data_IF_695767301798
#
_entry.id   IF_695767301798
#
_cell.length_a   1.000
_cell.length_b   1.000
_cell.length_c   1.000
_cell.angle_alpha   90.00
_cell.angle_beta   90.00
_cell.angle_gamma   90.00
#
_symmetry.space_group_name_H-M   'P 1'
#
loop_
_entity.id
_entity.type
_entity.pdbx_description
1 polymer ?
#
# COMPACT_ATOMS: atom_id res chain seq x y z
N UNK A 1 12.45 -26.73 7.04
CA UNK A 1 12.55 -26.33 5.71
C UNK A 1 11.45 -25.57 5.27
N UNK A 2 11.52 -24.46 5.70
CA UNK A 2 10.53 -23.33 5.10
C UNK A 2 10.40 -23.15 3.77
N UNK A 3 8.92 -23.08 2.58
CA UNK A 3 8.88 -22.32 1.48
C UNK A 3 8.96 -20.83 1.60
N UNK A 4 8.90 -20.32 0.71
CA UNK A 4 9.02 -18.81 0.18
C UNK A 4 8.09 -18.77 -0.98
N UNK A 5 7.50 -17.70 -0.67
CA UNK A 5 6.69 -16.90 -1.94
C UNK A 5 6.86 -15.93 -1.99
N UNK A 6 6.34 -15.47 -3.60
CA UNK A 6 5.99 -13.96 -3.89
C UNK A 6 5.14 -13.35 -4.09
N UNK A 7 4.83 -12.10 -3.37
CA UNK A 7 3.50 -11.52 -3.64
C UNK A 7 3.60 -10.53 -3.57
N UNK A 8 3.04 -9.45 -4.84
CA UNK A 8 3.06 -7.96 -5.18
C UNK A 8 1.48 -7.71 -4.46
N UNK A 9 1.84 -6.89 -3.91
CA UNK A 9 0.56 -5.96 -3.23
C UNK A 9 -0.07 -5.50 -4.45
N UNK A 10 -0.14 -4.94 -5.54
CA UNK A 10 -0.82 -4.70 -6.94
C UNK A 10 -1.90 -5.72 -7.24
N UNK A 11 -1.96 -6.48 -6.66
CA UNK A 11 -3.09 -7.60 -6.59
C UNK A 11 -4.05 -7.21 -6.01
N UNK A 12 -3.85 -6.25 -4.75
CA UNK A 12 -4.85 -5.77 -3.58
C UNK A 12 -4.24 -4.54 -3.00
N UNK A 13 -3.91 -3.92 -4.02
CA UNK A 13 -3.84 -2.26 -3.65
C UNK A 13 -3.31 -1.09 -4.63
N UNK A 14 -3.41 -0.15 -4.78
CA UNK A 14 -2.51 0.68 -5.51
C UNK A 14 -1.62 1.11 -6.34
N UNK A 15 -0.56 0.00 -5.33
CA UNK A 15 0.99 0.18 -5.53
C UNK A 15 1.68 -1.29 -5.96
N UNK A 16 2.24 -1.02 -6.74
CA UNK A 16 3.49 -2.32 -6.67
C UNK A 16 4.31 -2.79 -5.72
N UNK A 17 4.08 -3.84 -4.73
CA UNK A 17 5.54 -4.32 -4.06
C UNK A 17 5.61 -5.30 -3.99
N UNK A 18 6.23 -5.68 -4.91
CA UNK A 18 6.87 -7.29 -4.53
C UNK A 18 7.22 -7.44 -3.47
N UNK A 19 7.40 -9.00 -2.91
CA UNK A 19 8.04 -9.30 -1.52
C UNK A 19 7.72 -10.51 -1.49
N UNK A 20 8.98 -10.94 -0.91
CA UNK A 20 9.10 -12.98 -0.57
C UNK A 20 8.94 -12.66 0.88
N UNK A 21 8.05 -13.75 1.08
CA UNK A 21 7.52 -14.11 2.33
C UNK A 21 7.75 -15.13 2.82
N UNK A 22 8.41 -15.78 3.73
CA UNK A 22 8.98 -17.19 4.49
C UNK A 22 8.18 -17.24 5.84
N UNK A 23 7.82 -18.90 5.36
CA UNK A 23 6.78 -19.30 6.49
C UNK A 23 5.80 -20.55 6.48
N UNK A 24 5.19 -20.71 7.03
CA UNK A 24 4.62 -22.09 7.09
C UNK A 24 3.40 -21.82 8.09
N UNK A 25 3.19 -20.45 7.22
CA UNK A 25 1.27 -20.11 7.16
C UNK A 25 0.37 -21.05 6.20
N UNK A 26 -1.01 -21.42 6.98
CA UNK A 26 -1.44 -22.21 6.19
C UNK A 26 -2.17 -21.54 4.87
N UNK A 27 -1.83 -22.51 3.77
CA UNK A 27 -2.58 -21.71 2.77
C UNK A 27 -1.79 -20.64 2.30
N UNK A 28 -0.59 -20.29 2.49
CA UNK A 28 0.44 -19.05 1.64
C UNK A 28 0.40 -19.19 0.56
N UNK A 29 0.34 -20.49 0.03
CA UNK A 29 0.65 -20.32 -1.63
C UNK A 29 -0.50 -20.24 -2.39
N UNK A 30 -1.70 -19.47 -1.83
CA UNK A 30 -2.93 -19.20 -2.14
C UNK A 30 -2.67 -18.35 -2.82
N UNK A 31 -3.62 -17.84 -4.21
CA UNK A 31 -3.85 -16.83 -4.78
C UNK A 31 -4.26 -15.86 -4.23
N UNK A 32 -3.72 -14.48 -4.22
CA UNK A 32 -4.04 -13.40 -3.74
C UNK A 32 -5.18 -13.17 -3.78
N UNK A 33 -6.39 -12.25 -3.77
CA UNK A 33 -7.91 -12.32 -3.65
C UNK A 33 -8.04 -10.83 -3.10
N UNK A 34 -8.27 -9.80 -3.72
CA UNK A 34 -8.88 -8.66 -3.34
C UNK A 34 -9.93 -8.67 -2.45
N UNK A 35 -10.39 -7.92 -1.70
CA UNK A 35 -11.82 -7.66 -1.30
C UNK A 35 -12.45 -6.69 -1.33
N UNK A 36 -13.98 -6.12 -1.52
CA UNK A 36 -14.47 -4.94 -1.83
C UNK A 36 -14.12 -4.18 -1.14
N UNK A 37 -13.09 -4.10 -0.36
CA UNK A 37 -12.72 -2.91 0.60
C UNK A 37 -11.05 -2.17 0.33
N UNK A 38 -10.65 -3.07 -0.75
CA UNK A 38 -9.33 -3.16 -1.49
C UNK A 38 -9.13 -1.75 -2.42
N UNK A 39 -8.50 -0.68 -2.41
CA UNK A 39 -8.47 0.29 -3.13
C UNK A 39 -7.43 -0.03 -3.84
N UNK A 40 -7.89 -0.83 -5.22
CA UNK A 40 -7.03 -1.19 -6.28
C UNK A 40 -6.37 -0.18 -7.15
N UNK A 41 -7.62 0.96 -7.38
CA UNK A 41 -6.91 2.09 -8.43
C UNK A 41 -6.53 3.02 -7.35
N UNK A 42 -5.12 3.95 -8.03
CA UNK A 42 -4.85 4.91 -7.36
C UNK A 42 -5.99 6.32 -6.79
N UNK A 43 -6.70 6.41 -8.05
CA UNK A 43 -8.21 7.03 -7.91
C UNK A 43 -9.05 6.99 -6.54
N UNK A 44 -9.06 6.02 -6.28
CA UNK A 44 -9.78 5.17 -4.84
C UNK A 44 -8.59 5.78 -3.78
N UNK A 45 -7.96 6.33 -3.59
CA UNK A 45 -6.96 6.17 -2.56
C UNK A 45 -6.97 7.92 -2.40
N UNK A 46 -7.20 8.72 -3.22
CA UNK A 46 -6.59 10.47 -3.63
C UNK A 46 -8.13 10.99 -2.75
N UNK A 47 -7.91 12.09 -2.11
CA UNK A 47 -8.77 12.85 -1.74
C UNK A 47 -9.83 13.71 -2.71
N UNK A 48 -10.83 14.31 -2.06
CA UNK A 48 -11.82 14.82 -3.12
C UNK A 48 -11.13 16.48 -4.12
N UNK A 49 -11.42 16.28 -5.08
CA UNK A 49 -10.89 17.50 -6.36
C UNK A 49 -9.38 16.77 -6.76
N UNK A 50 -8.70 15.55 -6.08
CA UNK A 50 -7.55 15.75 -6.95
C UNK A 50 -7.86 13.91 -8.02
N UNK A 51 -7.28 14.42 -9.47
CA UNK A 51 -7.37 13.29 -9.90
C UNK A 51 -5.69 12.28 -10.60
N UNK A 52 -5.97 10.89 -10.38
CA UNK A 52 -4.99 10.09 -10.78
C UNK A 52 -4.57 10.28 -12.16
N UNK A 53 -2.93 10.56 -12.36
CA UNK A 53 -2.78 9.96 -13.46
C UNK A 53 -2.44 8.74 -13.96
N UNK A 54 -1.99 8.07 -13.17
CA UNK A 54 -2.04 6.48 -12.87
C UNK A 54 -3.00 5.23 -12.40
N UNK A 55 -2.94 4.42 -12.85
CA UNK A 55 -4.46 3.26 -12.30
C UNK A 55 -3.11 2.94 -10.78
N UNK A 56 -1.88 2.68 -11.21
CA UNK A 56 -0.95 2.09 -10.16
C UNK A 56 -0.07 2.70 -9.96
N UNK A 57 0.59 2.99 -8.54
CA UNK A 57 2.10 3.97 -8.46
C UNK A 57 3.36 2.49 -8.61
N UNK A 58 4.29 2.99 -8.90
CA UNK A 58 5.42 2.42 -8.53
C UNK A 58 6.01 2.11 -6.94
N UNK A 59 6.76 0.89 -6.93
CA UNK A 59 7.12 1.18 -5.33
C UNK A 59 7.13 2.50 -4.85
N UNK A 60 6.24 2.87 -4.01
CA UNK A 60 6.85 3.86 -2.74
C UNK A 60 7.44 3.19 -1.78
N UNK A 61 9.18 3.89 -1.72
CA UNK A 61 10.00 3.77 -1.03
C UNK A 61 10.39 5.30 0.33
N UNK A 62 11.32 4.91 1.31
CA UNK A 62 11.97 5.66 2.07
C UNK A 62 12.19 7.07 0.92
N UNK A 63 12.47 6.63 -0.32
CA UNK A 63 13.40 8.25 -0.78
C UNK A 63 12.01 9.09 -1.71
N UNK A 64 12.33 10.33 -1.12
CA UNK A 64 11.44 11.30 -1.59
C UNK A 64 11.20 11.21 -3.11
N UNK A 65 12.19 10.75 -3.87
CA UNK A 65 12.08 10.50 -5.36
C UNK A 65 11.04 9.63 -6.58
N UNK A 66 11.00 8.22 -5.02
CA UNK A 66 10.17 7.30 -5.29
C UNK A 66 8.79 7.69 -5.44
N UNK A 67 8.08 8.98 -5.35
CA UNK A 67 6.94 9.39 -5.74
C UNK A 67 6.53 10.38 -7.00
N UNK A 68 8.06 10.16 -7.79
CA UNK A 68 7.44 10.45 -9.74
C UNK A 68 7.22 9.34 -10.25
N UNK A 69 6.91 8.74 -11.53
CA UNK A 69 6.47 7.64 -12.21
C UNK A 69 6.64 8.09 -13.42
N UNK A 70 7.12 6.97 -14.10
CA UNK A 70 6.99 6.46 -15.74
C UNK A 70 9.06 7.26 -16.11
N UNK A 71 9.33 7.13 -17.18
CA UNK A 71 10.41 7.75 -17.81
C UNK A 71 10.73 9.45 -17.62
N UNK A 72 9.46 9.72 -17.72
CA UNK A 72 8.99 11.53 -17.89
C UNK A 72 9.09 12.09 -16.53
N UNK A 73 9.06 11.12 -15.34
CA UNK A 73 9.58 11.97 -14.12
C UNK A 73 8.16 12.48 -13.18
N UNK A 74 7.34 12.27 -13.64
CA UNK A 74 6.39 12.99 -13.28
C UNK A 74 5.68 12.40 -11.99
N UNK A 75 4.70 13.57 -11.36
CA UNK A 75 3.58 13.57 -10.14
C UNK A 75 2.47 12.19 -10.49
N UNK A 76 2.28 11.76 -9.64
CA UNK A 76 0.95 10.80 -10.23
C UNK A 76 -0.36 11.29 -9.88
N UNK A 77 -0.54 12.56 -9.15
CA UNK A 77 -1.53 13.44 -9.29
C UNK A 77 -1.57 14.71 -9.99
N UNK A 78 -2.55 15.10 -10.49
CA UNK A 78 -3.13 16.72 -11.17
C UNK A 78 -3.89 16.92 -9.54
N UNK A 79 -4.26 18.35 -9.75
CA UNK A 79 -5.09 19.47 -8.85
C UNK A 79 -4.83 20.16 -9.56
N UNK A 80 -6.28 20.36 -9.57
CA UNK A 80 -6.73 21.98 -10.70
C UNK A 80 -5.49 22.32 -11.82
N UNK A 81 -5.23 21.14 -12.31
CA UNK A 81 -4.41 21.61 -13.92
C UNK A 81 -2.44 21.26 -13.24
N UNK A 82 -2.74 20.99 -12.25
CA UNK A 82 -1.23 21.38 -11.59
C UNK A 82 -0.68 20.08 -11.34
N UNK A 83 0.40 19.40 -11.09
CA UNK A 83 1.34 18.29 -10.95
C UNK A 83 1.43 18.21 -9.67
N UNK A 84 1.02 17.40 -8.62
CA UNK A 84 0.94 17.30 -7.38
C UNK A 84 1.41 15.77 -7.22
N UNK A 85 2.26 15.57 -5.97
CA UNK A 85 2.40 14.59 -5.31
C UNK A 85 1.43 13.48 -4.39
N UNK A 86 1.44 12.82 -3.99
CA UNK A 86 0.28 11.66 -2.61
C UNK A 86 0.97 12.65 -1.46
N UNK A 87 -0.19 12.73 -0.73
CA UNK A 87 -0.15 13.69 0.22
C UNK A 87 -0.35 11.93 1.56
N UNK A 88 -0.03 12.39 2.80
CA UNK A 88 0.36 11.80 3.47
C UNK A 88 -0.98 10.73 3.51
N UNK A 89 -2.29 11.21 4.06
CA UNK A 89 -3.11 10.29 3.86
C UNK A 89 -3.74 9.38 3.00
N UNK A 90 -3.55 9.95 1.25
CA UNK A 90 -3.32 8.95 0.00
C UNK A 90 -2.41 7.79 0.43
N UNK A 91 -1.27 8.30 0.45
CA UNK A 91 0.03 7.08 0.93
C UNK A 91 -0.73 6.22 2.09
N UNK A 92 -1.30 6.45 3.23
CA UNK A 92 -1.59 5.53 3.97
C UNK A 92 -2.69 4.68 3.27
N UNK A 93 -3.81 5.05 2.71
CA UNK A 93 -4.37 4.33 2.16
C UNK A 93 -4.08 3.27 0.74
N UNK A 94 -3.26 3.91 0.45
CA UNK A 94 -2.28 3.35 -0.86
C UNK A 94 -1.67 1.86 -0.63
N UNK A 95 -1.38 1.94 0.86
CA UNK A 95 -0.73 0.98 1.54
C UNK A 95 -1.74 -0.10 2.91
N UNK A 96 -2.76 0.54 2.54
CA UNK A 96 -3.90 -0.21 3.44
C UNK A 96 -3.90 0.28 5.02
N UNK A 97 -3.51 1.21 5.24
CA UNK A 97 -3.64 1.94 6.86
C UNK A 97 -4.88 2.80 6.84
N UNK A 98 -5.31 3.07 7.92
CA UNK A 98 -6.41 3.88 8.03
C UNK A 98 -5.84 4.82 8.09
N UNK A 99 -6.63 6.01 7.52
CA UNK A 99 -6.49 7.61 7.36
C UNK A 99 -5.84 8.06 8.67
N UNK A 100 -4.79 8.93 8.82
CA UNK A 100 -4.18 9.28 10.18
C UNK A 100 -3.25 8.47 11.01
N UNK A 101 -3.16 7.21 10.84
CA UNK A 101 -2.62 5.95 11.20
C UNK A 101 -1.03 6.58 11.44
N UNK A 102 -0.47 7.59 10.64
CA UNK A 102 1.17 7.89 10.52
C UNK A 102 1.45 9.52 11.57
N UNK A 103 -0.12 10.14 12.06
CA UNK A 103 -0.76 11.40 12.01
C UNK A 103 -0.32 11.56 13.89
N UNK A 104 1.45 11.28 13.97
CA UNK A 104 1.46 11.05 15.57
C UNK A 104 2.85 11.55 15.66
N UNK A 105 2.99 12.29 17.15
CA UNK A 105 4.55 12.54 17.43
C UNK A 105 5.37 13.79 16.51
N UNK A 106 4.35 14.98 15.68
CA UNK A 106 4.89 15.84 14.90
C UNK A 106 5.90 15.41 13.45
N UNK A 107 5.74 14.15 13.09
CA UNK A 107 6.41 13.75 12.26
C UNK A 107 5.99 14.98 10.79
N UNK A 108 7.49 15.17 10.61
CA UNK A 108 6.68 16.01 9.44
C UNK A 108 6.63 14.82 7.53
N UNK A 109 6.05 15.51 6.69
CA UNK A 109 6.05 14.66 5.46
C UNK A 109 7.41 13.35 5.08
N UNK A 110 8.30 14.06 5.64
CA UNK A 110 8.99 13.07 5.10
C UNK A 110 9.22 11.79 5.51
N UNK A 111 9.27 12.28 7.05
CA UNK A 111 9.62 11.16 8.47
C UNK A 111 8.32 9.89 8.02
N UNK A 112 7.25 10.83 7.75
CA UNK A 112 5.96 9.70 7.43
C UNK A 112 6.17 9.16 6.17
N UNK A 113 6.76 9.11 5.26
CA UNK A 113 6.97 8.80 4.31
C UNK A 113 8.51 7.67 4.64
N UNK A 114 9.17 7.77 5.44
CA UNK A 114 9.91 6.97 5.26
C UNK A 114 9.39 5.87 6.52
N UNK A 115 8.57 6.09 6.84
CA UNK A 115 7.95 5.15 7.92
C UNK A 115 7.03 4.30 7.06
N UNK A 116 6.16 4.54 6.11
CA UNK A 116 5.42 4.01 5.28
C UNK A 116 6.06 2.87 4.09
N UNK A 117 7.18 4.21 3.43
CA UNK A 117 8.14 3.36 2.70
C UNK A 117 8.83 1.95 3.24
N UNK A 118 8.76 1.60 4.38
CA UNK A 118 9.14 1.01 5.28
C UNK A 118 8.52 -0.55 5.40
N UNK A 119 7.24 0.22 6.15
CA UNK A 119 6.05 -0.79 6.19
C UNK A 119 5.43 -1.48 5.35
N UNK A 120 4.92 -2.96 5.87
CA UNK A 120 3.93 -3.74 4.85
C UNK A 120 2.78 -3.26 4.30
N UNK A 121 2.11 -3.88 3.21
CA UNK A 121 1.07 -3.63 2.61
C UNK A 121 0.17 -4.40 3.54
N UNK A 122 -0.56 -3.50 3.72
CA UNK A 122 -1.53 -4.18 4.63
C UNK A 122 -2.50 -4.84 4.65
N UNK A 123 -2.91 -5.02 3.08
CA UNK A 123 -3.92 -6.44 2.35
C UNK A 123 -3.48 -7.61 2.95
N UNK A 124 -1.75 -7.50 1.85
CA UNK A 124 -1.13 -8.47 1.51
C UNK A 124 -0.87 -9.31 3.21
N UNK A 125 -0.08 -8.87 4.19
CA UNK A 125 -0.25 -9.06 5.49
C UNK A 125 -1.73 -9.84 6.11
N UNK A 126 -2.85 -9.03 6.17
CA UNK A 126 -3.95 -9.74 6.07
C UNK A 126 -4.96 -10.89 5.67
N UNK A 127 -3.77 -10.55 4.28
CA UNK A 127 -4.47 -11.87 3.01
C UNK A 127 -3.30 -13.16 3.61
N UNK A 128 -2.04 -13.08 4.52
CA UNK A 128 -1.54 -14.10 4.92
C UNK A 128 -1.88 -14.86 6.33
N UNK A 129 -2.62 -13.76 7.16
CA UNK A 129 -2.81 -14.15 8.54
C UNK A 129 -4.00 -14.50 8.48
N UNK A 130 -5.14 -14.20 7.57
CA UNK A 130 -6.44 -15.05 7.48
C UNK A 130 -7.09 -15.78 8.05
N UNK A 131 -6.06 -17.03 7.81
CA UNK A 131 -6.79 -18.55 8.21
C UNK A 131 -6.14 -18.32 9.42
N UNK A 132 -5.45 -17.93 10.15
CA UNK A 132 -5.24 -17.83 11.50
C UNK A 132 -6.26 -17.75 12.14
N UNK A 133 -7.14 -17.18 11.96
CA UNK A 133 -9.02 -16.93 12.90
C UNK A 133 -9.48 -18.62 12.90
N UNK A 134 -9.27 -19.69 12.46
CA UNK A 134 -9.55 -20.85 12.36
C UNK A 134 -8.87 -21.38 13.54
N UNK A 135 -7.42 -20.85 13.66
CA UNK A 135 -6.67 -21.52 15.08
C UNK A 135 -7.10 -20.78 16.22
N UNK A 136 -7.62 -19.45 16.79
CA UNK A 136 -7.12 -18.65 17.72
C UNK A 136 -8.71 -18.24 18.07
N UNK A 137 -8.86 -17.60 19.07
CA UNK A 137 -9.83 -17.40 19.87
C UNK A 137 -10.05 -15.77 19.01
N UNK A 138 -11.27 -15.82 18.76
CA UNK A 138 -11.71 -14.46 17.75
C UNK A 138 -12.30 -13.39 19.45
N UNK A 139 -12.54 -11.93 19.08
CA UNK A 139 -13.94 -11.48 19.86
C UNK A 139 -14.74 -11.21 18.61
N UNK A 140 -15.90 -11.58 19.50
CA UNK A 140 -17.03 -11.07 18.19
C UNK A 140 -17.14 -9.25 18.72
#
# INVERSE_FOLDING_TARGET
CGFSIMIDAKEMSAAHRARNFWGNLPGMTRHPVATENDKLELQDCLETGRVAKFKKVHTITTNPYSMKQGKQHQYPVTMDGNEDILWCTEMERVFGFPVHYTDVGNMNRIDRQRLLGRSWSVPVIRHLFAPLKEYFASSH
#
